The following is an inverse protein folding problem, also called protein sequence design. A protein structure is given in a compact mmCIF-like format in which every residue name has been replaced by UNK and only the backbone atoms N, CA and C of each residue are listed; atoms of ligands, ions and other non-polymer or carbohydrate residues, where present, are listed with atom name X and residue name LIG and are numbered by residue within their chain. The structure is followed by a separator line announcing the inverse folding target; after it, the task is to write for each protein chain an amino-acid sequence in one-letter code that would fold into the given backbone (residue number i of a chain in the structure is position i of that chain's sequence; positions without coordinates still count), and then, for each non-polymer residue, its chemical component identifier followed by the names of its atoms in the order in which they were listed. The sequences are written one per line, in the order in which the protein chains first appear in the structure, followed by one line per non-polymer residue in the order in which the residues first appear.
data_IF_919582975095
#
_entry.id   IF_919582975095
#
_cell.length_a   1.000
_cell.length_b   1.000
_cell.length_c   1.000
_cell.angle_alpha   90.00
_cell.angle_beta   90.00
_cell.angle_gamma   90.00
#
_symmetry.space_group_name_H-M   'P 1'
#
loop_
_entity.id
_entity.type
_entity.pdbx_description
1 polymer ?
#
# COMPACT_ATOMS: atom_id res chain seq x y z
N UNK A 1 -13.60 -11.22 2.79
CA UNK A 1 -12.01 -10.89 3.24
C UNK A 1 -12.31 -9.59 3.61
N UNK A 2 -12.52 -8.98 4.79
CA UNK A 2 -11.81 -7.59 4.81
C UNK A 2 -10.69 -7.54 4.94
N UNK A 3 -9.80 -6.67 4.37
CA UNK A 3 -8.42 -6.49 4.72
C UNK A 3 -7.96 -4.56 4.92
N UNK A 4 -7.57 -4.19 5.91
CA UNK A 4 -7.34 -2.85 6.51
C UNK A 4 -5.91 -2.62 6.76
N UNK A 5 -5.72 -1.49 6.12
CA UNK A 5 -3.86 -1.07 6.04
C UNK A 5 -4.08 -0.23 7.46
N UNK A 6 -3.20 -0.71 8.24
CA UNK A 6 -3.28 -0.17 9.83
C UNK A 6 -1.61 0.59 9.97
N UNK A 7 -1.55 1.43 10.64
CA UNK A 7 -0.30 2.22 11.14
C UNK A 7 0.07 3.48 10.04
N UNK A 8 -1.10 4.13 9.67
CA UNK A 8 -1.19 5.14 9.07
C UNK A 8 -1.03 6.06 9.95
N UNK A 9 -1.58 6.04 11.54
CA UNK A 9 -2.19 6.77 12.42
C UNK A 9 -1.06 7.20 13.67
N UNK A 10 0.16 6.38 13.03
CA UNK A 10 1.48 7.05 13.78
C UNK A 10 2.29 7.71 13.41
N UNK A 11 2.13 8.03 11.94
CA UNK A 11 3.37 8.88 11.19
C UNK A 11 2.62 10.26 10.60
N UNK A 12 2.13 11.11 11.19
CA UNK A 12 1.95 12.53 10.80
C UNK A 12 1.47 12.57 9.62
N UNK A 13 0.16 12.35 9.82
CA UNK A 13 -1.26 12.28 8.84
C UNK A 13 -0.85 12.94 7.66
N UNK A 14 0.11 12.11 6.72
CA UNK A 14 0.31 12.53 5.42
C UNK A 14 -0.20 13.39 4.50
N UNK A 15 0.22 15.01 4.65
CA UNK A 15 -0.79 15.70 3.60
C UNK A 15 -1.32 15.29 2.43
N UNK A 16 -0.26 14.33 1.93
CA UNK A 16 -0.39 13.75 0.68
C UNK A 16 0.18 12.71 0.49
N UNK A 17 -0.79 11.51 1.12
CA UNK A 17 -0.64 9.93 0.66
C UNK A 17 -1.82 9.55 0.20
N UNK A 18 -1.00 9.03 -1.06
CA UNK A 18 -2.13 8.18 -1.70
C UNK A 18 -2.16 6.81 -2.03
N UNK A 19 -3.49 5.71 -1.59
CA UNK A 19 -3.55 4.61 -1.75
C UNK A 19 -4.17 3.92 -3.33
N UNK A 20 -3.62 3.75 -4.59
CA UNK A 20 -4.16 3.37 -5.17
C UNK A 20 -4.74 1.78 -5.28
N UNK A 21 -5.79 1.13 -5.09
CA UNK A 21 -6.25 -0.53 -5.20
C UNK A 21 -6.84 -0.25 -6.67
N UNK A 22 -6.12 -1.08 -7.52
CA UNK A 22 -7.11 -1.86 -8.30
C UNK A 22 -7.21 -3.51 -8.75
N UNK A 23 -8.06 -3.97 -9.26
CA UNK A 23 -8.10 -5.32 -9.25
C UNK A 23 -9.38 -5.90 -9.89
N UNK A 24 -9.46 -7.00 -10.41
CA UNK A 24 -9.86 -7.97 -11.22
C UNK A 24 -10.53 -9.19 -10.63
N UNK A 25 -12.14 -9.49 -11.11
CA UNK A 25 -12.85 -10.24 -10.19
C UNK A 25 -13.11 -11.43 -11.87
N UNK A 26 -12.41 -12.80 -11.60
CA UNK A 26 -12.76 -13.64 -12.84
C UNK A 26 -13.79 -14.70 -12.25
N UNK A 27 -14.27 -14.93 -13.26
CA UNK A 27 -15.64 -16.36 -12.37
C UNK A 27 -14.25 -17.75 -13.06
N UNK A 28 -14.11 -18.37 -12.03
CA UNK A 28 -12.76 -19.59 -12.55
C UNK A 28 -14.14 -21.14 -12.15
N UNK A 29 -14.34 -21.49 -13.15
CA UNK A 29 -15.21 -23.16 -13.21
C UNK A 29 -14.08 -23.89 -12.86
N UNK A 30 -14.16 -24.86 -12.02
CA UNK A 30 -13.69 -25.74 -11.76
C UNK A 30 -14.41 -27.48 -11.51
N UNK A 31 -14.49 -27.66 -12.97
CA UNK A 31 -16.06 -29.05 -12.65
C UNK A 31 -17.15 -28.71 -12.39
N UNK A 32 -17.80 -28.96 -11.56
CA UNK A 32 -19.33 -28.67 -10.78
C UNK A 32 -19.01 -27.13 -9.77
N UNK A 33 -17.86 -27.03 -9.75
CA UNK A 33 -17.69 -25.93 -8.60
C UNK A 33 -17.10 -24.55 -9.01
N UNK A 34 -18.13 -23.61 -9.20
CA UNK A 34 -17.41 -22.04 -9.28
C UNK A 34 -16.94 -21.37 -8.20
N UNK A 35 -16.03 -20.49 -8.72
CA UNK A 35 -15.13 -19.71 -7.55
C UNK A 35 -15.13 -18.56 -8.80
N UNK A 36 -14.79 -17.73 -7.86
CA UNK A 36 -14.19 -16.28 -7.99
C UNK A 36 -12.52 -16.33 -7.62
N UNK A 37 -11.93 -15.94 -8.62
CA UNK A 37 -10.16 -15.35 -8.61
C UNK A 37 -10.12 -14.12 -8.58
N UNK A 38 -9.95 -13.29 -7.74
CA UNK A 38 -9.27 -11.86 -7.57
C UNK A 38 -7.77 -12.10 -8.02
N UNK A 39 -7.58 -11.19 -8.71
CA UNK A 39 -6.28 -10.28 -8.85
C UNK A 39 -6.05 -9.11 -8.44
N UNK A 40 -5.20 -8.78 -7.52
CA UNK A 40 -5.31 -7.47 -6.38
C UNK A 40 -3.33 -6.50 -7.11
N UNK A 41 -3.95 -5.53 -7.32
CA UNK A 41 -2.66 -4.72 -8.09
C UNK A 41 -2.54 -3.58 -6.89
N UNK A 42 -1.52 -3.52 -5.98
CA UNK A 42 -1.43 -2.30 -4.84
C UNK A 42 -0.26 -1.30 -5.43
N UNK A 43 -0.66 0.03 -5.23
CA UNK A 43 0.20 0.88 -5.53
C UNK A 43 0.16 1.96 -4.52
N UNK A 44 1.58 2.05 -3.81
CA UNK A 44 2.35 3.42 -2.29
C UNK A 44 2.72 3.94 -2.96
N UNK A 45 2.57 5.50 -2.97
CA UNK A 45 3.20 6.42 -2.93
C UNK A 45 3.38 7.56 -2.13
N UNK A 46 4.48 8.11 -1.86
CA UNK A 46 4.87 8.91 -0.78
C UNK A 46 5.56 9.86 -1.23
N UNK A 47 4.94 11.16 -1.13
CA UNK A 47 5.65 12.32 -0.83
C UNK A 47 6.56 12.78 0.36
N UNK A 48 7.57 13.03 -0.29
CA UNK A 48 8.54 13.13 1.71
C UNK A 48 8.13 14.62 1.33
N UNK A 49 7.66 15.00 3.39
CA UNK A 49 7.81 16.59 3.50
C UNK A 49 9.10 17.16 3.26
N UNK A 50 8.76 18.36 2.71
CA UNK A 50 10.19 19.18 2.73
C UNK A 50 11.34 19.71 3.74
N UNK A 51 11.03 19.71 4.98
CA UNK A 51 11.58 19.51 6.11
C UNK A 51 12.58 17.66 6.38
N UNK A 52 11.90 16.53 5.68
CA UNK A 52 12.60 15.93 5.45
C UNK A 52 14.34 15.61 4.91
N UNK A 53 14.09 16.67 3.83
CA UNK A 53 15.18 16.80 2.67
C UNK A 53 16.80 16.96 3.53
N UNK A 54 16.17 17.99 4.94
CA UNK A 54 17.24 18.18 6.13
C UNK A 54 18.13 17.16 6.83
N UNK A 55 17.03 15.88 6.31
CA UNK A 55 17.80 14.48 7.18
C UNK A 55 18.83 14.21 6.64
N UNK A 56 19.40 13.68 6.97
CA UNK A 56 20.72 12.77 6.05
C UNK A 56 20.41 11.37 5.54
N UNK A 57 20.21 11.46 4.24
CA UNK A 57 20.00 10.53 3.75
C UNK A 57 20.02 8.96 4.15
N UNK A 58 21.29 8.51 4.93
CA UNK A 58 21.57 7.32 5.54
C UNK A 58 20.50 7.03 6.98
N UNK A 59 20.18 8.47 7.60
CA UNK A 59 18.88 8.12 8.85
C UNK A 59 17.73 7.48 7.59
N UNK A 60 17.21 8.56 7.02
CA UNK A 60 16.58 8.15 6.33
C UNK A 60 15.93 6.68 5.76
N UNK A 61 17.31 5.94 4.95
CA UNK A 61 17.33 4.91 4.41
C UNK A 61 16.77 3.46 5.53
N UNK A 62 17.25 3.85 6.83
CA UNK A 62 17.65 2.92 8.25
C UNK A 62 16.31 2.92 7.85
N UNK A 63 15.28 3.88 8.31
CA UNK A 63 14.00 4.17 8.65
C UNK A 63 13.22 2.84 7.49
N UNK A 64 13.14 3.44 6.57
CA UNK A 64 12.85 2.75 5.24
C UNK A 64 12.96 1.09 5.00
N UNK A 65 14.06 0.52 5.87
CA UNK A 65 14.27 -0.65 5.54
C UNK A 65 14.14 -2.07 6.58
N UNK A 66 12.93 -1.28 7.36
CA UNK A 66 12.80 -1.82 8.81
C UNK A 66 11.49 -2.40 8.71
#
# INVERSE_FOLDING_TARGET
TRWELRGLDYVLKPSDFTLGIRGALYSEKLGVRSRLKGQLELSVSFVLPPVLELVPRDVLKSVAES
#
